data_IF_112416365133
#
_entry.id   IF_112416365133
#
_cell.length_a   1.000
_cell.length_b   1.000
_cell.length_c   1.000
_cell.angle_alpha   90.00
_cell.angle_beta   90.00
_cell.angle_gamma   90.00
#
_symmetry.space_group_name_H-M   'P 1'
#
loop_
_entity.id
_entity.type
_entity.pdbx_description
1 polymer ?
#
# COMPACT_ATOMS: atom_id res chain seq x y z
N UNK A 1 38.49 -24.22 70.55
CA UNK A 1 39.11 -24.19 69.15
C UNK A 1 39.17 -23.01 68.67
N UNK A 2 40.17 -21.64 69.19
CA UNK A 2 40.65 -20.81 68.61
C UNK A 2 41.88 -20.97 67.28
N UNK A 3 41.22 -20.96 66.13
CA UNK A 3 41.64 -20.84 64.91
C UNK A 3 42.80 -19.48 65.15
N UNK A 4 43.90 -19.53 65.44
CA UNK A 4 44.75 -18.56 64.92
C UNK A 4 44.93 -18.08 63.48
N UNK A 5 44.80 -16.51 63.77
CA UNK A 5 44.59 -16.15 62.20
C UNK A 5 46.17 -16.19 61.59
N UNK A 6 46.31 -17.15 60.65
CA UNK A 6 47.50 -17.75 60.12
C UNK A 6 48.03 -16.46 59.15
N UNK A 7 49.15 -16.20 59.51
CA UNK A 7 50.06 -14.81 59.31
C UNK A 7 49.90 -14.76 57.30
N UNK A 8 49.93 -15.62 56.62
CA UNK A 8 49.68 -16.36 55.48
C UNK A 8 48.52 -15.95 54.63
N UNK A 9 47.31 -15.85 55.39
CA UNK A 9 46.25 -15.57 54.61
C UNK A 9 46.27 -13.88 55.02
N UNK A 10 46.54 -13.59 55.61
CA UNK A 10 46.57 -12.12 56.17
C UNK A 10 47.64 -11.44 54.89
N UNK A 11 48.60 -11.79 54.56
CA UNK A 11 49.52 -11.67 53.73
C UNK A 11 49.06 -11.12 52.08
N UNK A 12 48.49 -12.69 51.62
CA UNK A 12 47.49 -12.85 50.52
C UNK A 12 46.50 -12.14 50.15
N UNK A 13 45.48 -11.27 51.38
CA UNK A 13 44.95 -10.50 51.27
C UNK A 13 45.46 -9.00 51.23
N UNK A 14 46.19 -8.88 51.53
CA UNK A 14 46.92 -7.53 51.76
C UNK A 14 47.31 -7.73 50.22
N UNK A 15 47.62 -8.41 49.95
CA UNK A 15 48.67 -8.50 48.00
C UNK A 15 48.00 -8.46 47.60
N UNK A 16 46.62 -9.09 47.25
CA UNK A 16 45.56 -9.07 46.64
C UNK A 16 44.66 -7.86 46.41
N UNK A 17 44.58 -7.09 47.52
CA UNK A 17 43.92 -5.70 47.92
C UNK A 17 44.82 -4.92 47.38
N UNK A 18 46.25 -4.86 47.24
CA UNK A 18 46.36 -3.96 46.60
C UNK A 18 46.97 -3.94 44.77
N UNK A 19 47.22 -5.44 44.96
CA UNK A 19 46.87 -5.55 43.43
C UNK A 19 45.39 -4.78 43.06
N UNK A 20 44.82 -5.26 43.49
CA UNK A 20 42.94 -4.90 42.93
C UNK A 20 43.35 -3.14 43.14
N UNK A 21 43.97 -2.39 44.14
CA UNK A 21 43.89 -1.19 44.02
C UNK A 21 44.57 -0.10 43.31
N UNK A 22 45.74 -1.02 42.97
CA UNK A 22 46.28 -0.75 41.80
C UNK A 22 45.52 -1.34 40.37
N UNK A 23 45.02 -1.60 39.96
CA UNK A 23 44.32 -2.01 38.77
C UNK A 23 43.07 -1.07 38.55
N UNK A 24 42.35 -0.85 39.69
CA UNK A 24 41.30 0.09 39.78
C UNK A 24 41.74 1.54 39.53
N UNK A 25 40.61 1.77 38.88
CA UNK A 25 40.66 3.27 38.62
C UNK A 25 39.89 4.09 40.34
N UNK A 26 40.27 4.38 40.76
CA UNK A 26 39.74 5.23 41.85
C UNK A 26 38.81 6.41 41.75
N UNK A 27 38.96 6.86 40.56
CA UNK A 27 37.79 7.88 40.37
C UNK A 27 36.66 7.13 39.38
N UNK A 28 36.55 6.20 38.99
CA UNK A 28 35.72 5.48 38.07
C UNK A 28 35.32 4.27 38.47
N UNK A 29 35.82 3.69 39.35
CA UNK A 29 35.92 2.74 39.72
C UNK A 29 35.85 1.24 38.88
N UNK A 30 36.83 1.67 38.21
CA UNK A 30 37.04 0.84 36.73
C UNK A 30 38.47 0.03 36.43
N UNK A 31 38.66 -1.27 36.11
CA UNK A 31 39.50 -1.65 36.38
C UNK A 31 40.48 -1.35 34.60
N UNK A 32 41.64 -1.30 34.57
CA UNK A 32 42.41 -0.74 33.64
C UNK A 32 42.55 -1.41 32.57
N UNK A 33 41.77 -2.16 32.30
CA UNK A 33 42.00 -3.56 30.93
C UNK A 33 41.58 -2.72 29.86
N UNK A 34 42.54 -3.13 28.65
CA UNK A 34 41.95 -3.24 27.07
C UNK A 34 40.95 -4.04 27.02
N UNK A 35 40.26 -5.13 28.18
CA UNK A 35 39.48 -5.72 27.29
C UNK A 35 37.89 -5.67 28.29
N UNK A 36 38.13 -4.25 29.23
CA UNK A 36 37.28 -4.08 30.29
C UNK A 36 36.14 -3.20 29.29
N UNK A 37 36.16 -2.74 28.35
CA UNK A 37 34.56 -2.02 27.27
C UNK A 37 34.42 -3.32 26.60
N UNK A 38 34.88 -4.50 26.30
CA UNK A 38 34.00 -5.37 25.75
C UNK A 38 33.50 -6.46 26.31
N UNK A 39 34.09 -6.51 28.01
CA UNK A 39 33.55 -7.09 28.69
C UNK A 39 31.96 -6.89 29.46
N UNK A 40 32.06 -4.96 29.52
CA UNK A 40 30.97 -5.07 29.90
C UNK A 40 30.24 -4.43 28.62
N UNK A 41 28.65 -4.47 28.58
CA UNK A 41 27.71 -3.54 27.42
C UNK A 41 27.97 -1.93 27.49
N UNK A 42 27.94 -1.84 26.30
CA UNK A 42 27.74 -0.31 25.87
C UNK A 42 26.45 0.33 26.77
N UNK A 43 26.28 1.50 27.61
CA UNK A 43 25.76 1.97 27.79
C UNK A 43 24.69 2.26 26.93
N UNK A 44 23.18 2.18 27.10
CA UNK A 44 22.26 2.44 26.13
C UNK A 44 22.18 4.20 26.04
N UNK A 45 21.91 4.29 24.87
CA UNK A 45 21.50 5.97 24.76
C UNK A 45 20.48 7.07 25.50
N UNK A 46 21.18 7.87 25.92
CA UNK A 46 20.12 8.84 26.47
C UNK A 46 19.12 8.90 26.41
N UNK A 47 18.79 9.07 25.04
CA UNK A 47 17.14 8.66 24.55
C UNK A 47 16.56 7.69 24.69
N UNK A 48 17.21 6.31 24.49
CA UNK A 48 16.58 5.07 25.30
C UNK A 48 16.02 4.97 26.82
N UNK A 49 17.28 5.23 27.60
CA UNK A 49 17.23 5.90 28.99
C UNK A 49 15.92 6.61 29.51
N UNK A 50 15.63 7.67 29.16
CA UNK A 50 14.55 8.84 29.01
C UNK A 50 12.92 8.29 28.17
N UNK A 51 13.15 7.28 27.47
CA UNK A 51 12.08 6.41 27.33
C UNK A 51 11.77 4.80 27.55
N UNK A 52 12.97 4.05 28.63
CA UNK A 52 12.86 3.14 29.46
C UNK A 52 11.75 2.74 30.08
N UNK A 53 10.93 3.70 30.41
CA UNK A 53 9.83 3.17 31.39
C UNK A 53 8.67 2.99 30.18
N UNK A 54 8.36 3.35 29.12
CA UNK A 54 7.33 3.71 27.79
C UNK A 54 7.32 2.60 27.11
N UNK A 55 6.27 1.23 27.22
CA UNK A 55 6.01 0.01 26.28
C UNK A 55 5.91 0.51 25.03
N UNK A 56 4.92 1.52 24.85
CA UNK A 56 4.99 2.10 23.18
C UNK A 56 6.24 2.53 22.89
N UNK A 57 7.49 2.78 23.42
CA UNK A 57 9.23 2.82 22.65
C UNK A 57 9.26 1.81 22.34
N UNK A 58 9.25 0.62 23.48
CA UNK A 58 9.97 -0.69 23.46
C UNK A 58 8.93 -1.93 21.95
N UNK A 59 7.55 -1.18 22.01
CA UNK A 59 6.73 -1.85 20.95
C UNK A 59 7.45 -0.93 19.77
N UNK A 60 7.72 0.30 19.70
CA UNK A 60 7.91 0.54 18.03
C UNK A 60 8.92 0.25 17.79
N UNK A 61 10.25 -0.19 18.65
CA UNK A 61 11.63 -0.71 18.36
C UNK A 61 11.21 -2.08 17.96
N UNK A 62 10.36 -2.74 18.85
CA UNK A 62 10.16 -4.32 18.22
C UNK A 62 9.70 -4.42 16.71
N UNK A 63 9.01 -3.69 16.71
CA UNK A 63 7.93 -3.15 15.24
C UNK A 63 9.22 -3.05 14.50
N UNK A 64 9.77 -1.91 14.42
CA UNK A 64 11.30 -0.95 13.71
C UNK A 64 11.91 -2.97 13.39
N UNK A 65 12.91 -3.40 14.53
CA UNK A 65 13.61 -4.29 14.37
C UNK A 65 12.76 -5.39 13.38
N UNK A 66 11.48 -5.96 13.74
CA UNK A 66 10.76 -7.01 12.89
C UNK A 66 10.72 -6.43 11.74
N UNK A 67 11.06 -5.53 10.66
CA UNK A 67 10.78 -4.84 9.49
C UNK A 67 9.30 -4.78 9.78
N UNK A 68 8.27 -4.87 10.52
CA UNK A 68 6.75 -4.90 9.91
C UNK A 68 6.23 -3.71 10.10
N UNK A 69 5.33 -3.29 9.24
CA UNK A 69 4.21 -1.90 9.34
C UNK A 69 3.38 -1.93 10.38
N UNK A 70 3.27 -0.88 11.03
CA UNK A 70 1.90 -1.17 11.70
C UNK A 70 0.95 -1.28 11.56
N UNK A 71 0.13 -1.68 12.13
CA UNK A 71 -1.53 -2.62 12.10
C UNK A 71 -1.87 -1.46 11.16
N UNK A 72 -1.87 -0.09 11.63
CA UNK A 72 -3.15 1.37 10.86
C UNK A 72 -2.57 1.66 9.44
N UNK A 73 -1.15 1.26 9.42
CA UNK A 73 -0.34 1.19 8.59
C UNK A 73 -0.68 0.03 7.26
N UNK A 74 -0.90 -0.96 7.53
CA UNK A 74 -1.35 -1.88 6.44
C UNK A 74 -2.99 -1.43 6.27
N UNK A 75 -3.64 -1.25 7.34
CA UNK A 75 -4.85 -0.83 7.19
C UNK A 75 -4.85 0.45 6.29
N UNK A 76 -4.55 1.39 6.19
CA UNK A 76 -4.58 2.33 5.50
C UNK A 76 -4.03 2.64 3.56
N UNK A 77 -3.42 1.11 3.97
CA UNK A 77 -2.51 0.78 2.51
C UNK A 77 -3.77 -0.33 1.90
N UNK A 78 -4.40 -0.96 2.55
CA UNK A 78 -5.98 -2.09 2.24
C UNK A 78 -7.11 -0.79 1.59
N UNK A 79 -6.96 -0.01 2.51
CA UNK A 79 -7.91 0.77 2.32
C UNK A 79 -8.28 1.65 1.14
N UNK A 80 -6.96 2.49 0.78
CA UNK A 80 -6.05 3.32 -0.43
C UNK A 80 -6.88 2.21 -1.89
N UNK A 81 -5.84 1.18 -1.37
CA UNK A 81 -6.31 0.00 -2.48
C UNK A 81 -7.73 -0.39 -2.93
N UNK A 82 -8.29 -0.44 -1.89
CA UNK A 82 -10.06 -0.70 -1.90
C UNK A 82 -10.89 0.40 -2.83
N UNK A 83 -11.07 1.91 -2.09
CA UNK A 83 -11.30 2.90 -2.75
C UNK A 83 -10.68 3.37 -3.94
N UNK A 84 -9.62 2.86 -4.69
CA UNK A 84 -8.70 2.96 -5.98
C UNK A 84 -9.83 2.02 -6.87
N UNK A 85 -9.82 0.73 -7.02
CA UNK A 85 -10.87 0.06 -7.22
C UNK A 85 -11.85 -0.27 -7.13
N UNK A 86 -12.76 0.59 -6.44
CA UNK A 86 -14.25 0.99 -6.20
C UNK A 86 -14.46 2.06 -7.30
N UNK A 87 -13.49 3.37 -7.28
CA UNK A 87 -13.68 3.87 -8.04
C UNK A 87 -12.85 3.93 -9.58
N UNK A 88 -12.04 2.71 -9.90
CA UNK A 88 -12.21 2.01 -11.15
C UNK A 88 -13.41 1.49 -11.74
N UNK A 89 -14.06 0.66 -10.85
CA UNK A 89 -15.13 -0.18 -11.26
C UNK A 89 -16.40 1.32 -11.34
N UNK A 90 -16.07 2.43 -10.88
CA UNK A 90 -17.39 3.35 -11.18
C UNK A 90 -17.04 3.79 -12.80
N UNK A 91 -15.59 4.09 -12.84
CA UNK A 91 -15.32 4.29 -13.63
C UNK A 91 -15.75 3.37 -14.99
N UNK A 92 -15.98 1.84 -15.14
CA UNK A 92 -16.25 0.87 -15.79
C UNK A 92 -17.67 1.22 -15.80
N UNK A 93 -18.29 1.22 -15.00
CA UNK A 93 -20.32 1.08 -15.32
C UNK A 93 -19.99 2.54 -16.14
N UNK A 94 -19.71 3.86 -15.54
CA UNK A 94 -20.12 4.90 -16.72
C UNK A 94 -19.59 4.47 -18.13
N UNK A 95 -18.62 4.28 -17.82
CA UNK A 95 -17.83 3.98 -19.45
C UNK A 95 -18.80 2.95 -20.57
N UNK A 96 -19.04 1.43 -19.80
CA UNK A 96 -20.63 0.60 -19.89
C UNK A 96 -21.59 1.68 -20.36
N UNK A 97 -22.28 2.46 -19.64
CA UNK A 97 -23.09 3.09 -19.70
C UNK A 97 -23.14 4.23 -21.23
N UNK A 98 -21.96 4.87 -21.30
CA UNK A 98 -21.74 5.63 -22.56
C UNK A 98 -21.69 4.25 -23.82
N UNK A 99 -21.61 3.70 -23.58
CA UNK A 99 -21.29 2.32 -25.12
C UNK A 99 -22.87 1.93 -25.17
N UNK A 100 -23.74 2.01 -24.43
CA UNK A 100 -24.71 0.86 -24.63
C UNK A 100 -26.21 1.81 -23.99
N UNK A 101 -25.84 2.56 -23.57
CA UNK A 101 -27.59 3.82 -23.23
C UNK A 101 -27.02 5.32 -23.81
N UNK A 102 -25.78 5.42 -23.74
CA UNK A 102 -26.11 7.29 -24.15
C UNK A 102 -26.17 7.83 -25.50
N UNK A 103 -26.10 8.74 -26.10
CA UNK A 103 -26.35 9.09 -27.54
C UNK A 103 -25.16 8.91 -28.13
N UNK A 104 -24.23 8.15 -27.62
CA UNK A 104 -23.02 7.90 -28.50
C UNK A 104 -23.21 6.60 -28.70
N UNK A 105 -23.98 6.03 -28.39
CA UNK A 105 -24.24 4.15 -28.86
C UNK A 105 -24.56 4.43 -30.39
N UNK A 106 -25.01 5.12 -31.00
CA UNK A 106 -25.45 4.90 -32.75
C UNK A 106 -24.54 5.91 -33.59
N UNK A 107 -23.69 6.54 -32.86
CA UNK A 107 -22.35 6.87 -33.09
C UNK A 107 -21.29 5.42 -33.54
N UNK A 108 -21.17 5.07 -32.23
CA UNK A 108 -20.46 3.85 -31.55
C UNK A 108 -20.46 2.42 -32.99
N UNK A 109 -21.44 2.28 -33.28
CA UNK A 109 -22.18 1.86 -34.16
C UNK A 109 -21.94 1.46 -35.75
N UNK A 110 -21.87 3.00 -35.86
CA UNK A 110 -21.77 3.18 -37.28
C UNK A 110 -20.56 3.63 -37.48
N UNK A 111 -19.57 4.13 -36.37
CA UNK A 111 -18.10 4.51 -37.14
C UNK A 111 -17.33 3.74 -37.80
N UNK A 112 -16.41 3.61 -38.51
CA UNK A 112 -15.14 2.47 -39.09
C UNK A 112 -14.16 3.38 -38.64
N UNK A 113 -13.76 4.30 -38.30
CA UNK A 113 -12.40 4.76 -37.68
C UNK A 113 -12.61 5.22 -36.56
N UNK A 114 -11.46 5.61 -35.45
CA UNK A 114 -11.50 6.53 -34.24
C UNK A 114 -11.88 7.43 -34.29
N UNK A 115 -11.10 8.25 -35.56
CA UNK A 115 -10.88 9.45 -35.48
C UNK A 115 -12.47 9.97 -35.67
N UNK A 116 -13.23 9.47 -36.55
CA UNK A 116 -14.79 9.69 -36.90
C UNK A 116 -15.40 9.84 -35.53
N UNK A 117 -15.15 9.37 -34.35
CA UNK A 117 -15.72 9.01 -33.54
C UNK A 117 -15.52 9.82 -32.24
N UNK A 118 -14.30 10.35 -32.28
CA UNK A 118 -13.42 11.47 -31.23
C UNK A 118 -14.08 12.38 -31.67
N UNK A 119 -14.45 12.75 -33.16
CA UNK A 119 -14.74 14.34 -33.71
C UNK A 119 -16.38 14.44 -33.31
N UNK A 120 -16.82 13.29 -32.64
CA UNK A 120 -18.41 13.29 -32.92
C UNK A 120 -18.34 13.26 -31.42
N UNK A 121 -17.39 12.66 -30.79
CA UNK A 121 -17.64 12.85 -29.05
C UNK A 121 -17.11 14.32 -28.64
N UNK A 122 -16.23 14.78 -28.84
CA UNK A 122 -16.45 16.10 -29.08
C UNK A 122 -17.26 17.62 -29.29
N UNK A 123 -18.01 16.97 -30.70
CA UNK A 123 -19.46 17.65 -30.86
C UNK A 123 -20.33 17.26 -29.76
N UNK A 124 -20.34 16.44 -29.25
CA UNK A 124 -21.54 16.00 -28.40
C UNK A 124 -21.39 16.18 -26.99
N UNK A 125 -19.97 16.52 -27.03
CA UNK A 125 -19.38 16.45 -25.51
C UNK A 125 -20.13 17.24 -24.11
N UNK A 126 -20.79 18.75 -24.86
CA UNK A 126 -21.51 19.54 -23.87
C UNK A 126 -22.62 19.39 -24.18
N UNK A 127 -23.49 18.30 -24.82
CA UNK A 127 -24.66 17.45 -24.46
C UNK A 127 -24.77 16.87 -23.34
N UNK A 128 -23.68 16.43 -22.98
CA UNK A 128 -23.66 15.36 -22.15
C UNK A 128 -24.01 15.70 -20.32
N UNK A 129 -24.77 15.98 -19.93
CA UNK A 129 -24.90 16.57 -18.78
C UNK A 129 -25.47 15.68 -17.41
N UNK A 130 -24.58 15.54 -16.35
CA UNK A 130 -24.86 14.83 -15.60
C UNK A 130 -26.32 14.44 -15.12
N UNK A 131 -26.98 15.58 -14.54
CA UNK A 131 -28.53 15.66 -14.74
C UNK A 131 -29.45 15.24 -15.51
N UNK A 132 -29.12 14.79 -16.63
CA UNK A 132 -29.84 13.63 -17.44
C UNK A 132 -29.73 12.75 -17.40
N UNK A 133 -28.14 11.98 -16.93
CA UNK A 133 -27.85 10.82 -17.02
C UNK A 133 -28.10 9.91 -15.57
N UNK A 134 -28.19 8.91 -15.73
CA UNK A 134 -28.76 8.08 -14.40
C UNK A 134 -28.07 6.85 -14.96
N UNK A 135 -27.22 6.03 -13.83
CA UNK A 135 -27.07 4.75 -13.90
C UNK A 135 -28.07 3.72 -13.85
N UNK A 136 -28.29 2.28 -13.97
CA UNK A 136 -28.91 1.38 -13.54
C UNK A 136 -29.34 1.28 -12.26
N UNK A 137 -30.46 1.38 -12.25
CA UNK A 137 -30.45 1.37 -10.60
C UNK A 137 -30.18 -0.08 -9.54
N UNK A 138 -30.17 -1.00 -10.26
CA UNK A 138 -29.07 -2.28 -10.18
C UNK A 138 -27.54 -2.01 -9.92
N UNK A 139 -27.36 -1.02 -10.86
CA UNK A 139 -25.94 -0.64 -10.20
C UNK A 139 -25.37 0.22 -9.04
N UNK A 140 -26.55 1.49 -9.46
CA UNK A 140 -26.59 2.12 -7.91
C UNK A 140 -26.74 1.73 -6.39
N UNK A 141 -28.13 0.09 -6.76
CA UNK A 141 -28.10 -0.34 -5.20
C UNK A 141 -26.48 -1.38 -4.88
N UNK A 142 -25.50 -1.42 -5.98
CA UNK A 142 -24.77 -2.00 -5.97
C UNK A 142 -23.14 -1.16 -5.41
N UNK A 143 -23.45 0.20 -5.57
CA UNK A 143 -22.12 1.39 -4.98
C UNK A 143 -22.89 1.68 -3.99
N UNK A 144 -23.97 2.01 -3.35
CA UNK A 144 -24.55 2.25 -1.86
C UNK A 144 -23.40 1.13 -1.14
N UNK A 145 -24.34 -0.27 -1.60
CA UNK A 145 -23.53 -1.22 -0.59
C UNK A 145 -22.00 -1.30 -0.33
N UNK A 146 -21.36 -0.87 -1.48
CA UNK A 146 -20.00 -0.78 -1.57
C UNK A 146 -19.44 0.28 -0.92
N UNK A 147 -20.09 1.40 -0.90
CA UNK A 147 -19.90 2.93 -0.22
C UNK A 147 -20.05 2.80 1.38
N UNK A 148 -21.11 1.97 1.49
CA UNK A 148 -21.40 1.31 2.84
C UNK A 148 -20.56 0.38 4.11
N UNK A 149 -19.81 -0.57 2.69
CA UNK A 149 -18.45 -1.24 3.59
C UNK A 149 -17.38 -0.49 3.31
N UNK A 150 -17.12 0.59 2.41
CA UNK A 150 -16.08 1.14 2.33
C UNK A 150 -16.13 1.90 3.38
N UNK A 151 -16.68 2.72 4.48
CA UNK A 151 -17.53 3.78 5.15
C UNK A 151 -17.03 3.10 6.60
N UNK A 152 -17.21 1.94 6.92
CA UNK A 152 -16.90 0.84 7.10
C UNK A 152 -15.52 0.31 7.58
N UNK A 153 -14.62 0.49 6.82
CA UNK A 153 -13.34 0.28 6.97
C UNK A 153 -12.46 1.65 7.29
N UNK A 154 -13.28 2.55 6.68
CA UNK A 154 -12.93 4.04 7.15
C UNK A 154 -12.93 4.45 8.25
N UNK A 155 -14.10 3.80 9.19
CA UNK A 155 -14.65 4.23 10.36
C UNK A 155 -13.48 2.77 10.95
N UNK A 156 -13.28 2.11 10.85
CA UNK A 156 -12.15 1.53 11.37
C UNK A 156 -10.51 1.40 11.67
N UNK A 157 -10.36 1.91 10.52
CA UNK A 157 -9.04 2.78 10.34
C UNK A 157 -8.81 4.20 11.00
N UNK A 158 -10.20 4.86 10.95
CA UNK A 158 -9.79 6.17 11.76
C UNK A 158 -9.80 6.24 13.12
N UNK A 159 -10.16 4.59 14.18
CA UNK A 159 -10.32 4.62 15.12
C UNK A 159 -8.64 3.82 15.49
N UNK A 160 -8.42 3.32 14.74
CA UNK A 160 -6.81 2.77 15.18
C UNK A 160 -5.57 4.18 14.29
N UNK A 161 -6.15 4.98 14.07
CA UNK A 161 -4.93 5.95 13.11
C UNK A 161 -4.70 6.84 14.82
N UNK A 162 -3.68 7.12 15.16
CA UNK A 162 -2.78 7.65 16.30
C UNK A 162 -3.16 9.17 16.07
N UNK A 163 -3.45 9.63 14.88
CA UNK A 163 -3.06 10.58 14.47
C UNK A 163 -4.27 11.46 13.87
N UNK A 164 -4.84 12.33 14.15
CA UNK A 164 -6.04 13.04 13.44
C UNK A 164 -6.01 13.86 12.28
N UNK A 165 -5.28 14.14 11.89
CA UNK A 165 -4.74 14.88 10.85
C UNK A 165 -4.61 13.29 9.58
N UNK A 166 -4.41 11.98 10.27
CA UNK A 166 -4.28 10.84 8.84
C UNK A 166 -5.40 10.32 8.92
N UNK A 167 -6.97 10.82 10.11
CA UNK A 167 -8.30 10.66 9.35
C UNK A 167 -8.81 10.57 8.36
N UNK A 168 -9.61 9.59 7.82
CA UNK A 168 -10.40 9.75 6.08
C UNK A 168 -11.33 10.34 6.37
N UNK A 169 -12.27 11.12 5.36
CA UNK A 169 -13.24 11.17 5.42
C UNK A 169 -14.39 10.18 4.75
N UNK A 170 -15.26 10.21 5.36
CA UNK A 170 -16.65 8.75 4.80
C UNK A 170 -16.70 9.33 3.07
N UNK A 171 -17.23 8.07 2.40
CA UNK A 171 -17.40 8.94 0.89
C UNK A 171 -18.48 9.07 1.13
N UNK A 172 -19.26 9.67 -0.20
CA UNK A 172 -20.56 10.26 -0.34
C UNK A 172 -21.06 9.45 -1.99
N UNK A 173 -22.32 8.60 -1.78
CA UNK A 173 -22.13 7.87 -2.54
C UNK A 173 -23.07 8.87 -3.91
N UNK A 174 -23.75 10.02 -4.29
CA UNK A 174 -24.68 10.95 -5.30
C UNK A 174 -22.93 11.84 -5.68
N UNK A 175 -21.93 12.31 -4.23
CA UNK A 175 -20.78 12.75 -5.03
C UNK A 175 -19.87 11.99 -5.16
N UNK A 176 -19.58 10.47 -5.31
CA UNK A 176 -18.70 9.93 -6.46
C UNK A 176 -19.48 9.17 -7.37
N UNK A 177 -20.81 9.11 -7.83
CA UNK A 177 -21.12 9.15 -8.98
C UNK A 177 -20.95 10.28 -9.57
N UNK A 178 -20.92 11.36 -8.88
CA UNK A 178 -21.09 12.72 -10.46
C UNK A 178 -19.58 12.52 -10.65
N UNK A 179 -18.52 12.72 -9.42
CA UNK A 179 -17.05 12.70 -10.12
C UNK A 179 -16.53 11.64 -10.94
N UNK A 180 -17.14 10.65 -10.96
CA UNK A 180 -16.79 9.45 -11.49
C UNK A 180 -16.99 9.68 -13.00
N UNK A 181 -18.15 10.16 -13.06
CA UNK A 181 -19.27 10.74 -14.11
C UNK A 181 -17.65 11.40 -15.10
N UNK A 182 -17.49 12.87 -14.47
CA UNK A 182 -16.59 13.72 -14.85
C UNK A 182 -15.31 13.36 -15.67
N UNK A 183 -14.59 12.35 -14.34
CA UNK A 183 -13.51 11.47 -14.91
C UNK A 183 -13.57 10.76 -16.27
N UNK A 184 -14.51 9.90 -15.88
CA UNK A 184 -14.86 9.03 -17.10
C UNK A 184 -14.97 9.51 -18.44
N UNK A 185 -15.51 11.02 -18.93
CA UNK A 185 -15.92 11.82 -19.67
C UNK A 185 -14.64 12.04 -20.06
N UNK A 186 -13.54 12.70 -19.44
CA UNK A 186 -12.35 13.51 -19.25
C UNK A 186 -10.90 11.93 -20.12
N UNK A 187 -11.66 10.82 -19.36
CA UNK A 187 -10.67 9.82 -20.20
C UNK A 187 -11.16 8.77 -20.99
N UNK A 188 -12.06 9.33 -21.41
CA UNK A 188 -13.03 8.54 -22.80
C UNK A 188 -12.26 8.74 -24.24
N UNK A 189 -11.64 9.75 -24.22
CA UNK A 189 -10.96 9.05 -25.75
C UNK A 189 -9.90 8.43 -25.18
N UNK A 190 -9.42 8.02 -24.40
CA UNK A 190 -8.27 6.97 -24.30
C UNK A 190 -9.01 5.96 -24.25
N UNK A 191 -9.60 5.43 -23.61
CA UNK A 191 -10.32 4.51 -23.27
C UNK A 191 -11.52 3.75 -24.57
N UNK A 192 -12.08 4.94 -25.20
CA UNK A 192 -12.29 4.04 -26.55
C UNK A 192 -11.62 4.05 -27.63
N UNK A 193 -10.15 4.38 -27.52
CA UNK A 193 -9.35 4.11 -28.45
C UNK A 193 -9.03 2.55 -28.01
N UNK A 194 -8.89 2.17 -26.87
CA UNK A 194 -8.27 1.26 -26.29
C UNK A 194 -9.53 -0.06 -26.76
N UNK A 195 -10.72 0.52 -26.35
CA UNK A 195 -11.86 -0.34 -26.81
C UNK A 195 -12.23 -0.89 -28.08
N UNK A 196 -11.59 0.14 -29.01
CA UNK A 196 -12.05 0.21 -30.62
C UNK A 196 -11.07 -0.84 -30.87
N UNK A 197 -9.90 -0.72 -31.00
CA UNK A 197 -8.69 -2.26 -31.38
C UNK A 197 -8.95 -2.77 -30.56
N UNK A 198 -9.55 -3.59 -29.40
CA UNK A 198 -10.02 -4.96 -28.92
C UNK A 198 -10.97 -5.14 -29.63
N UNK A 199 -11.84 -4.53 -30.22
CA UNK A 199 -13.41 -5.36 -30.24
C UNK A 199 -13.86 -5.00 -31.74
N UNK A 200 -12.93 -3.66 -32.74
CA UNK A 200 -13.32 -3.87 -34.22
C UNK A 200 -12.05 -4.17 -34.64
N UNK A 201 -10.79 -4.06 -34.88
CA UNK A 201 -9.36 -4.58 -35.20
C UNK A 201 -9.07 -5.88 -35.06
N UNK A 202 -10.30 -6.70 -33.87
CA UNK A 202 -9.57 -8.52 -33.47
C UNK A 202 -11.10 -9.17 -34.05
N UNK A 203 -12.12 -8.05 -35.60
CA UNK A 203 -13.08 -8.73 -35.96
C UNK A 203 -12.77 -9.28 -37.06
N UNK A 204 -11.45 -8.73 -37.89
CA UNK A 204 -11.02 -9.16 -38.85
C UNK A 204 -9.93 -10.16 -39.22
N UNK A 205 -9.72 -10.50 -38.10
CA UNK A 205 -8.51 -12.04 -37.73
C UNK A 205 -9.29 -12.76 -37.82
N UNK A 206 -10.97 -12.92 -37.45
CA UNK A 206 -11.84 -14.17 -37.06
C UNK A 206 -12.52 -14.76 -38.24
N UNK A 207 -11.96 -13.89 -39.34
CA UNK A 207 -12.65 -14.31 -40.70
C UNK A 207 -11.91 -14.90 -41.87
N UNK A 208 -11.01 -15.09 -41.86
CA UNK A 208 -9.77 -16.14 -42.87
C UNK A 208 -10.08 -17.93 -42.18
N UNK A 209 -10.66 -18.34 -42.98
CA UNK A 209 -10.78 -19.61 -43.57
C UNK A 209 -11.03 -20.75 -42.21
N UNK A 210 -12.44 -21.49 -42.53
CA UNK A 210 -12.87 -22.54 -42.47
C UNK A 210 -13.76 -23.38 -42.69
N UNK A 211 -13.27 -24.08 -43.79
CA UNK A 211 -14.26 -24.57 -44.59
C UNK A 211 -14.30 -26.42 -44.19
N UNK A 212 -15.46 -26.52 -43.10
CA UNK A 212 -15.71 -27.70 -42.28
C UNK A 212 -16.35 -27.54 -41.14
N UNK A 213 -17.45 -28.20 -40.70
CA UNK A 213 -18.14 -28.17 -39.94
C UNK A 213 -18.09 -28.90 -38.67
N UNK A 214 -18.04 -28.67 -37.60
CA UNK A 214 -17.19 -29.29 -36.19
C UNK A 214 -18.08 -28.37 -34.59
N UNK A 215 -18.79 -28.73 -33.77
CA UNK A 215 -19.45 -28.18 -32.56
C UNK A 215 -18.08 -27.72 -31.88
N UNK A 216 -18.91 -26.80 -31.04
CA UNK A 216 -18.78 -26.04 -29.51
C UNK A 216 -17.43 -25.92 -29.27
N UNK A 217 -16.50 -24.86 -29.40
CA UNK A 217 -15.28 -24.46 -28.99
C UNK A 217 -15.47 -23.06 -27.72
N UNK A 218 -16.61 -23.62 -26.85
CA UNK A 218 -16.72 -22.49 -25.88
C UNK A 218 -15.90 -23.09 -24.40
N UNK A 219 -15.25 -24.29 -24.32
CA UNK A 219 -14.98 -24.81 -22.99
C UNK A 219 -13.91 -24.80 -23.08
N UNK A 220 -12.90 -24.42 -23.66
CA UNK A 220 -11.71 -24.92 -22.92
C UNK A 220 -9.89 -23.47 -23.42
N UNK A 221 -11.01 -22.39 -22.91
CA UNK A 221 -9.92 -20.58 -22.62
C UNK A 221 -9.80 -21.35 -21.37
N UNK A 222 -10.39 -21.69 -20.54
CA UNK A 222 -10.19 -21.54 -19.28
C UNK A 222 -9.12 -22.54 -18.45
N UNK A 223 -8.06 -23.19 -19.69
CA UNK A 223 -6.62 -23.84 -19.41
C UNK A 223 -5.31 -22.37 -19.32
N UNK A 224 -5.40 -22.40 -18.42
CA UNK A 224 -4.29 -21.06 -17.97
C UNK A 224 -2.79 -21.89 -18.38
N UNK A 225 -2.12 -21.29 -19.68
CA UNK A 225 -1.17 -20.93 -19.55
C UNK A 225 -0.08 -20.58 -18.82
N UNK A 226 0.79 -21.17 -18.31
CA UNK A 226 1.75 -20.38 -17.23
C UNK A 226 2.34 -19.29 -18.11
N UNK A 227 2.17 -18.17 -17.72
CA UNK A 227 2.92 -17.16 -18.05
C UNK A 227 4.56 -17.05 -17.44
N UNK A 228 5.10 -17.22 -17.84
CA UNK A 228 6.65 -17.20 -17.21
C UNK A 228 6.87 -15.94 -17.37
N UNK A 229 7.12 -15.38 -16.10
CA UNK A 229 7.25 -13.71 -15.60
C UNK A 229 8.66 -14.08 -15.62
N UNK A 230 8.87 -13.12 -16.83
CA UNK A 230 10.55 -12.40 -16.59
C UNK A 230 10.57 -11.82 -15.65
N UNK A 231 10.95 -12.15 -14.24
CA UNK A 231 11.40 -11.47 -12.80
C UNK A 231 12.68 -11.19 -13.61
N UNK A 232 12.86 -9.72 -13.24
CA UNK A 232 13.87 -8.76 -13.26
C UNK A 232 14.43 -9.07 -12.32
N UNK A 233 15.12 -10.18 -11.73
CA UNK A 233 16.17 -10.62 -10.51
C UNK A 233 17.37 -9.54 -10.54
N UNK A 234 17.19 -7.93 -10.02
CA UNK A 234 17.82 -7.30 -9.91
C UNK A 234 17.37 -6.07 -9.95
N UNK A 235 16.08 -5.70 -8.48
CA UNK A 235 16.32 -4.70 -8.12
C UNK A 235 16.47 -4.95 -6.62
N UNK A 236 17.33 -3.96 -6.46
CA UNK A 236 18.14 -4.25 -5.09
C UNK A 236 16.73 -3.95 -3.92
N UNK A 237 16.88 -5.02 -3.30
CA UNK A 237 15.78 -5.33 -1.80
C UNK A 237 15.92 -4.14 -0.92
N UNK A 238 16.64 -3.11 -0.93
CA UNK A 238 17.34 -2.20 -0.17
C UNK A 238 16.87 -1.23 -0.35
N UNK A 239 15.54 -0.74 -1.07
CA UNK A 239 14.99 -0.17 -0.95
C UNK A 239 14.12 0.49 -0.08
N UNK A 240 14.34 0.92 1.47
CA UNK A 240 14.11 0.81 2.33
C UNK A 240 12.72 2.52 2.12
N UNK A 241 11.68 1.67 1.56
CA UNK A 241 10.65 2.90 1.17
C UNK A 241 10.14 2.87 2.67
N UNK A 242 10.33 1.78 3.28
CA UNK A 242 10.01 2.60 5.06
C UNK A 242 10.94 3.96 5.53
N UNK A 243 12.55 3.48 5.35
CA UNK A 243 13.28 4.58 6.16
C UNK A 243 12.96 5.74 5.21
N UNK A 244 12.86 5.94 3.62
CA UNK A 244 12.02 7.63 3.14
C UNK A 244 11.10 7.93 3.74
N UNK A 245 9.87 6.97 3.89
CA UNK A 245 9.04 7.63 4.87
C UNK A 245 9.43 7.86 6.35
N UNK A 246 9.95 7.39 6.95
CA UNK A 246 11.00 7.79 8.47
C UNK A 246 11.51 8.73 8.38
N UNK A 247 11.95 9.26 7.46
CA UNK A 247 13.01 10.32 6.82
C UNK A 247 11.94 11.48 6.64
N UNK A 248 10.79 11.38 5.85
CA UNK A 248 9.62 12.11 5.65
C UNK A 248 9.49 12.87 7.31
N UNK A 249 8.69 11.92 7.71
CA UNK A 249 8.30 12.38 9.32
C UNK A 249 9.23 12.67 10.33
N UNK A 250 10.58 12.80 9.97
CA UNK A 250 11.94 13.46 10.82
C UNK A 250 11.60 14.64 10.30
N UNK A 251 11.85 14.66 8.67
CA UNK A 251 11.58 16.17 8.41
C UNK A 251 10.62 17.33 8.60
N UNK A 252 9.35 16.83 9.11
CA UNK A 252 8.27 17.79 9.57
C UNK A 252 8.20 17.99 10.88
N UNK A 253 9.61 17.85 11.68
CA UNK A 253 9.52 18.23 12.89
C UNK A 253 9.92 19.98 13.27
#
# INVERSE_FOLDING_TARGET
MLVSPSPSVDFVDSLATSRINAAIDQQTGQFKSPTMSTVRGKPLSPEHLKNCTDTNYFMTQVLNNQEVLPPWIENQQGLNKSIKIFRSDLDQFWFKWILNESVMKQFIERSTTVDQLLDEYERNIKRITYEDNSLPETDVAYIEAKVKLLNAEIRSYNLQCPSVSGHKLKLDVDREINQSYWRTLDKFPSLIEKWFKVHKEGRKSKLVDNPGGGSSKYLDSFKMKGSEIHESRNVDPSLNIWKAVKDIFKMAK
#
